data_IF_247203064981
#
_entry.id   IF_247203064981
#
_cell.length_a   1.000
_cell.length_b   1.000
_cell.length_c   1.000
_cell.angle_alpha   90.00
_cell.angle_beta   90.00
_cell.angle_gamma   90.00
#
_symmetry.space_group_name_H-M   'P 1'
#
loop_
_entity.id
_entity.type
_entity.pdbx_description
1 polymer ?
#
# COMPACT_ATOMS: atom_id res chain seq x y z
N UNK A 1 -21.50 14.35 3.06
CA UNK A 1 -20.98 13.75 1.23
C UNK A 1 -21.14 12.42 1.22
N UNK A 2 -20.86 11.09 1.71
CA UNK A 2 -21.39 10.01 1.35
C UNK A 2 -23.05 9.81 1.57
N UNK A 3 -22.62 9.98 3.02
CA UNK A 3 -23.85 9.90 4.19
C UNK A 3 -25.35 10.90 3.61
N UNK A 4 -24.88 11.84 3.08
CA UNK A 4 -25.48 13.05 2.93
C UNK A 4 -26.71 13.00 2.21
N UNK A 5 -25.75 12.18 0.87
CA UNK A 5 -26.05 12.28 -0.61
C UNK A 5 -25.70 13.15 -1.70
N UNK A 6 -24.55 13.81 -0.42
CA UNK A 6 -23.62 14.74 -1.71
C UNK A 6 -22.79 13.88 -2.70
N UNK A 7 -21.93 12.59 -3.15
CA UNK A 7 -21.44 11.86 -3.60
C UNK A 7 -22.31 10.32 -3.56
N UNK A 8 -22.48 9.90 -4.69
CA UNK A 8 -22.96 8.77 -5.27
C UNK A 8 -22.13 7.88 -5.21
N UNK A 9 -20.56 7.99 -5.00
CA UNK A 9 -19.70 6.84 -4.72
C UNK A 9 -18.31 7.81 -4.23
N UNK A 10 -17.33 6.47 -3.94
CA UNK A 10 -15.89 7.20 -3.24
C UNK A 10 -15.11 6.04 -3.88
N UNK A 11 -13.67 6.50 -3.86
CA UNK A 11 -12.65 6.06 -4.17
C UNK A 11 -11.66 5.67 -3.07
N UNK A 12 -11.38 4.66 -2.08
CA UNK A 12 -11.54 4.00 -1.31
C UNK A 12 -9.82 2.93 -1.20
N UNK A 13 -9.56 2.58 0.14
CA UNK A 13 -8.66 1.64 0.00
C UNK A 13 -8.76 0.65 0.70
N UNK A 14 -8.41 -0.42 0.93
CA UNK A 14 -8.55 -1.86 1.50
C UNK A 14 -6.85 -2.56 1.63
N UNK A 15 -6.58 -3.15 2.98
CA UNK A 15 -5.43 -3.80 2.64
C UNK A 15 -5.37 -5.11 2.42
N UNK A 16 -4.29 -5.43 1.17
CA UNK A 16 -3.93 -6.99 0.98
C UNK A 16 -3.50 -7.52 1.75
N UNK A 17 -3.67 -8.98 1.47
CA UNK A 17 -3.01 -9.98 2.32
C UNK A 17 -1.32 -10.55 2.27
N UNK A 18 -1.15 -11.56 2.23
CA UNK A 18 0.33 -11.32 1.57
C UNK A 18 -0.07 -12.65 0.27
N UNK A 19 -1.20 -12.66 -0.01
CA UNK A 19 -1.49 -13.29 -1.34
C UNK A 19 -1.95 -12.36 -2.41
N UNK A 20 -1.89 -11.42 -1.60
CA UNK A 20 -2.55 -9.88 -2.59
C UNK A 20 -3.96 -10.46 -2.70
N UNK A 21 -4.84 -10.45 -1.88
CA UNK A 21 -6.48 -10.63 -1.54
C UNK A 21 -6.96 -9.35 -0.61
N UNK A 22 -7.97 -9.19 -1.01
CA UNK A 22 -8.68 -8.34 0.01
C UNK A 22 -8.84 -8.80 1.60
N UNK A 23 -8.42 -7.72 2.68
CA UNK A 23 -7.97 -8.84 3.93
C UNK A 23 -9.48 -8.52 4.65
N UNK A 24 -10.35 -7.43 3.89
CA UNK A 24 -11.64 -7.38 4.92
C UNK A 24 -11.57 -6.86 5.79
N UNK A 25 -10.63 -6.23 6.41
CA UNK A 25 -10.60 -5.28 7.54
C UNK A 25 -9.61 -4.01 7.64
N UNK A 26 -9.81 -2.90 8.01
CA UNK A 26 -9.11 -1.83 7.44
C UNK A 26 -9.66 -1.18 6.51
N UNK A 27 -8.93 -0.20 6.72
CA UNK A 27 -8.92 0.90 5.23
C UNK A 27 -10.48 1.80 5.38
N UNK A 28 -11.08 1.99 4.27
CA UNK A 28 -12.06 3.21 4.00
C UNK A 28 -13.19 2.30 4.36
N UNK A 29 -13.73 0.73 4.23
CA UNK A 29 -14.78 0.78 4.94
C UNK A 29 -15.13 0.83 6.23
N UNK A 30 -13.81 -0.14 6.74
CA UNK A 30 -13.79 0.58 8.41
C UNK A 30 -14.41 1.63 9.28
N UNK A 31 -13.25 2.70 8.61
CA UNK A 31 -13.20 4.17 8.55
C UNK A 31 -15.07 4.68 8.09
N UNK A 32 -15.48 4.02 6.92
CA UNK A 32 -16.92 4.61 6.86
C UNK A 32 -18.09 3.82 8.00
N UNK A 33 -17.74 2.93 8.49
CA UNK A 33 -18.27 1.98 9.69
C UNK A 33 -18.31 3.09 10.83
N UNK A 34 -17.12 3.12 11.24
CA UNK A 34 -16.75 3.82 12.34
C UNK A 34 -17.24 5.17 12.67
N UNK A 35 -17.90 6.14 11.08
CA UNK A 35 -18.31 7.40 10.99
C UNK A 35 -19.49 6.83 10.69
N UNK A 36 -20.23 6.06 10.76
CA UNK A 36 -21.90 5.74 10.96
C UNK A 36 -22.59 5.11 9.78
N UNK A 37 -21.74 4.79 8.84
CA UNK A 37 -22.28 4.52 7.74
C UNK A 37 -22.26 2.97 7.60
N UNK A 38 -23.42 1.89 7.66
CA UNK A 38 -23.01 0.61 7.95
C UNK A 38 -22.38 -0.33 6.58
N UNK A 39 -21.65 -1.00 7.20
CA UNK A 39 -20.96 -1.78 6.07
C UNK A 39 -22.03 -2.68 5.13
N UNK A 40 -22.91 -2.56 5.50
CA UNK A 40 -24.10 -3.77 4.57
C UNK A 40 -25.37 -2.63 3.67
N UNK A 41 -24.74 -1.33 4.01
CA UNK A 41 -24.88 0.02 2.79
C UNK A 41 -24.37 0.42 1.49
N UNK A 42 -23.18 -0.69 1.78
CA UNK A 42 -21.64 -0.07 1.01
C UNK A 42 -21.82 -1.50 0.09
N UNK A 43 -20.63 -1.19 -1.39
CA UNK A 43 -21.13 -2.08 -1.99
C UNK A 43 -19.50 -1.94 -2.89
N UNK A 44 -18.91 -2.68 -2.69
CA UNK A 44 -17.02 -2.62 -3.56
C UNK A 44 -17.61 -2.68 -5.14
N UNK A 45 -17.86 -2.01 -6.03
CA UNK A 45 -17.93 -1.85 -7.92
C UNK A 45 -16.94 -1.93 -8.29
N UNK A 46 -15.43 -2.08 -8.24
CA UNK A 46 -14.92 -2.28 -8.92
C UNK A 46 -13.39 -2.25 -7.72
N UNK A 47 -12.49 -3.27 -8.26
CA UNK A 47 -11.34 -2.75 -7.41
C UNK A 47 -10.01 -2.81 -8.75
N UNK A 48 -9.19 -2.32 -8.04
CA UNK A 48 -7.84 -2.96 -8.64
C UNK A 48 -7.15 -3.84 -8.33
N UNK A 49 -5.85 -4.31 -9.60
CA UNK A 49 -4.97 -5.06 -9.54
C UNK A 49 -4.02 -4.17 -7.72
N UNK A 50 -3.37 -5.43 -7.14
CA UNK A 50 -2.81 -5.26 -5.84
C UNK A 50 -1.81 -3.57 -6.61
N UNK A 51 -1.74 -2.43 -5.51
CA UNK A 51 -1.03 -1.50 -5.34
C UNK A 51 0.04 -1.85 -4.23
N UNK A 52 1.14 -1.39 -4.42
CA UNK A 52 2.11 -1.84 -3.28
C UNK A 52 2.12 -0.75 -2.83
N UNK A 53 2.53 -0.82 -1.24
CA UNK A 53 3.23 0.13 -0.43
C UNK A 53 4.39 1.03 -1.18
N UNK A 54 4.50 2.54 -0.56
CA UNK A 54 5.69 3.28 -0.97
C UNK A 54 7.38 2.44 -0.85
N UNK A 55 7.62 2.60 -2.40
CA UNK A 55 9.20 1.58 -2.15
C UNK A 55 10.21 2.45 -1.23
N UNK A 56 11.09 2.40 -0.79
CA UNK A 56 12.50 2.70 -0.32
C UNK A 56 13.55 3.15 -1.24
N UNK A 57 13.33 4.19 -1.81
CA UNK A 57 13.82 4.60 -3.44
C UNK A 57 15.53 5.31 -2.56
N UNK A 58 16.38 4.69 -3.22
CA UNK A 58 17.77 5.73 -3.17
C UNK A 58 18.19 6.18 -4.77
N UNK A 59 19.05 7.40 -4.56
CA UNK A 59 19.87 8.21 -5.37
C UNK A 59 20.28 6.33 -6.79
N UNK A 60 20.23 7.12 -8.00
CA UNK A 60 20.54 5.96 -9.10
C UNK A 60 22.49 5.90 -8.96
N UNK A 61 22.77 6.85 -8.45
CA UNK A 61 23.93 7.17 -8.68
C UNK A 61 24.58 6.80 -7.07
N UNK A 62 24.10 6.09 -6.01
CA UNK A 62 24.76 5.42 -5.04
C UNK A 62 25.71 4.39 -5.22
N UNK A 63 26.87 4.47 -4.37
CA UNK A 63 27.61 3.34 -4.48
C UNK A 63 26.90 1.89 -4.97
N UNK A 64 26.92 0.88 -5.39
CA UNK A 64 26.57 -0.45 -5.53
C UNK A 64 26.56 -1.27 -4.46
N UNK A 65 27.55 -1.39 -3.73
CA UNK A 65 28.01 -1.62 -2.41
C UNK A 65 26.95 -1.51 -0.86
N UNK A 66 26.89 -0.20 -1.02
CA UNK A 66 26.12 0.76 -0.45
C UNK A 66 24.88 0.28 -1.04
N UNK A 67 24.00 0.28 -2.07
CA UNK A 67 22.70 0.04 -2.38
C UNK A 67 22.50 -1.88 -1.63
N UNK A 68 23.54 -2.49 -1.93
CA UNK A 68 23.44 -3.97 -1.51
C UNK A 68 23.28 -3.74 0.21
N UNK A 69 24.10 -3.41 0.51
CA UNK A 69 24.36 -3.46 2.20
C UNK A 69 22.96 -3.04 2.81
N UNK A 70 22.18 -1.24 2.14
CA UNK A 70 21.16 -1.12 2.52
C UNK A 70 19.88 -2.51 2.69
N UNK A 71 19.95 -2.57 1.15
CA UNK A 71 19.10 -3.82 1.24
C UNK A 71 19.09 -4.84 2.31
N UNK A 72 19.86 -5.38 2.61
CA UNK A 72 20.40 -6.70 3.23
C UNK A 72 20.50 -6.74 4.84
N UNK A 73 20.38 -4.92 5.14
CA UNK A 73 19.67 -4.60 6.15
C UNK A 73 18.21 -4.70 6.37
N UNK A 74 17.43 -4.05 5.66
CA UNK A 74 16.70 -3.57 5.80
C UNK A 74 15.58 -5.08 5.45
N UNK A 75 16.05 -6.21 4.83
CA UNK A 75 15.38 -7.38 4.56
C UNK A 75 15.06 -8.25 5.79
N UNK A 76 16.80 -8.38 6.39
CA UNK A 76 17.02 -9.15 7.85
C UNK A 76 16.44 -8.24 8.98
N UNK A 77 15.95 -7.23 9.12
CA UNK A 77 15.33 -6.31 10.45
C UNK A 77 15.09 -6.77 11.46
N UNK A 78 13.88 -7.21 10.88
CA UNK A 78 12.89 -7.93 11.33
C UNK A 78 12.76 -9.34 11.78
N UNK A 79 13.97 -10.24 11.49
CA UNK A 79 14.63 -11.28 12.16
C UNK A 79 15.57 -10.87 12.63
N UNK A 80 16.73 -10.13 12.50
CA UNK A 80 17.83 -9.93 13.50
C UNK A 80 17.65 -9.00 14.64
N UNK A 81 16.67 -8.15 14.47
CA UNK A 81 16.35 -6.72 15.36
C UNK A 81 15.10 -6.50 15.37
N UNK A 82 14.00 -7.36 15.76
CA UNK A 82 12.84 -7.08 15.82
C UNK A 82 12.07 -5.72 16.58
N UNK A 83 12.75 -5.22 17.73
CA UNK A 83 12.41 -3.97 18.58
C UNK A 83 13.48 -2.73 17.86
N UNK A 84 14.06 -2.80 16.53
CA UNK A 84 14.35 -1.66 15.95
C UNK A 84 13.50 -1.87 14.70
N UNK A 85 13.60 -2.90 14.18
CA UNK A 85 12.01 -2.87 13.37
C UNK A 85 10.67 -2.25 13.32
N UNK A 86 10.41 -2.42 14.98
CA UNK A 86 9.07 -1.91 15.64
C UNK A 86 9.03 -0.39 15.80
N UNK A 87 10.61 0.38 15.45
CA UNK A 87 10.73 1.48 16.14
C UNK A 87 10.71 1.89 14.02
N UNK A 88 11.03 1.61 13.31
CA UNK A 88 11.11 2.18 11.74
C UNK A 88 9.86 1.66 11.21
N UNK A 89 9.06 0.74 11.60
CA UNK A 89 7.85 0.45 10.64
C UNK A 89 6.78 -0.20 11.52
N UNK A 90 5.97 0.69 12.12
CA UNK A 90 4.79 0.76 13.26
C UNK A 90 3.40 0.42 12.40
N UNK A 91 3.59 0.51 11.50
CA UNK A 91 2.12 0.39 10.42
C UNK A 91 1.84 -0.71 9.71
N UNK A 92 2.89 -1.07 9.12
CA UNK A 92 2.93 -2.14 8.78
C UNK A 92 3.52 -3.48 9.00
N UNK A 93 2.74 -4.40 9.71
CA UNK A 93 3.42 -6.16 9.97
C UNK A 93 3.82 -7.05 8.65
N UNK A 94 4.78 -6.90 8.52
CA UNK A 94 5.57 -7.80 7.23
C UNK A 94 7.21 -7.85 6.70
N UNK A 95 7.62 -6.78 7.37
CA UNK A 95 9.09 -7.04 6.98
C UNK A 95 9.02 -6.27 5.93
N UNK A 96 10.47 -5.66 5.40
CA UNK A 96 10.89 -5.16 4.05
C UNK A 96 11.66 -6.30 3.05
N UNK A 97 11.14 -6.49 2.11
CA UNK A 97 11.11 -7.34 0.87
C UNK A 97 11.86 -6.34 -0.57
N UNK A 98 12.76 -6.76 -1.49
CA UNK A 98 13.17 -6.47 -2.25
C UNK A 98 12.18 -5.83 -3.16
N UNK A 99 12.26 -5.27 -4.00
CA UNK A 99 11.40 -4.37 -4.66
C UNK A 99 12.18 -3.91 -5.76
N UNK A 100 10.92 -3.97 -7.02
CA UNK A 100 11.64 -4.14 -8.41
C UNK A 100 10.98 -3.08 -9.12
N UNK A 101 11.37 -2.58 -10.17
CA UNK A 101 10.43 -1.15 -11.01
C UNK A 101 9.00 -2.20 -11.70
N UNK A 102 8.78 -3.60 -11.85
CA UNK A 102 7.74 -4.31 -12.10
C UNK A 102 6.88 -4.93 -11.11
N UNK A 103 7.01 -4.58 -9.91
CA UNK A 103 6.38 -4.35 -9.05
C UNK A 103 5.32 -3.34 -8.23
N UNK A 104 5.60 -2.14 -9.25
CA UNK A 104 4.94 -1.18 -9.12
C UNK A 104 4.08 -0.97 -10.47
N UNK A 105 4.27 -1.72 -11.41
CA UNK A 105 3.64 -1.86 -12.93
C UNK A 105 2.20 -1.04 -12.77
N UNK A 106 0.86 -1.54 -12.18
CA UNK A 106 -0.19 -0.90 -12.25
C UNK A 106 -0.01 0.44 -11.49
N UNK A 107 0.86 0.97 -10.36
CA UNK A 107 0.83 2.45 -10.40
C UNK A 107 1.11 3.04 -11.60
N UNK A 108 2.30 2.73 -12.40
CA UNK A 108 2.37 3.56 -13.35
C UNK A 108 1.64 3.42 -14.85
N UNK A 109 0.82 2.48 -14.52
CA UNK A 109 -0.80 2.44 -15.57
C UNK A 109 -0.88 3.25 -15.03
N UNK A 110 -1.86 3.50 -14.16
CA UNK A 110 -2.55 4.39 -13.69
C UNK A 110 -2.43 5.69 -14.24
N UNK A 111 -0.82 6.08 -13.28
CA UNK A 111 -0.05 7.30 -13.68
C UNK A 111 -0.06 7.68 -15.50
N UNK A 112 -0.08 6.73 -16.18
CA UNK A 112 0.43 6.85 -17.78
C UNK A 112 -1.28 7.56 -18.12
N UNK A 113 -2.15 6.51 -18.02
CA UNK A 113 -3.45 6.75 -18.01
C UNK A 113 -4.22 7.85 -18.35
N UNK A 114 -3.78 8.44 -16.84
CA UNK A 114 -4.18 10.16 -16.28
C UNK A 114 -3.30 11.31 -16.91
N UNK A 115 -2.33 11.10 -17.55
CA UNK A 115 -1.43 11.51 -18.06
C UNK A 115 -1.72 11.50 -19.86
N UNK A 116 -1.99 10.56 -20.25
CA UNK A 116 -2.38 10.66 -21.74
C UNK A 116 -4.36 10.94 -22.12
N UNK A 117 -4.88 10.97 -20.51
CA UNK A 117 -6.16 11.33 -21.26
C UNK A 117 -6.70 13.08 -20.52
N UNK A 118 -5.20 13.34 -20.98
CA UNK A 118 -5.46 15.32 -20.93
C UNK A 118 -5.50 15.86 -22.52
#
# INVERSE_FOLDING_TARGET
>A
MLSVGDADGLFGWEPADADGQAAHSGGTVERLEAAGIPEASLRVLWTSDLLRYGPHAVRSDLDPETKRRLTVFLTNLKSQTPDVYDLLERAHTGGFVPATSKDYAMAMGIVRQALDGR
#
